data_IF_462818060779
#
_entry.id   IF_462818060779
#
_cell.length_a   1.000
_cell.length_b   1.000
_cell.length_c   1.000
_cell.angle_alpha   90.00
_cell.angle_beta   90.00
_cell.angle_gamma   90.00
#
_symmetry.space_group_name_H-M   'P 1'
#
loop_
_entity.id
_entity.type
_entity.pdbx_description
1 polymer ?
#
# COMPACT_ATOMS: atom_id res chain seq x y z
N UNK A 1 -17.34 3.87 -12.79
CA UNK A 1 -15.96 4.55 -12.90
C UNK A 1 -15.25 3.26 -13.35
N UNK A 2 -14.69 3.22 -14.69
CA UNK A 2 -13.79 2.11 -15.45
C UNK A 2 -12.49 1.86 -13.63
N UNK A 3 -12.60 0.46 -13.49
CA UNK A 3 -11.40 -0.38 -12.75
C UNK A 3 -10.17 -0.47 -13.69
N UNK A 4 -9.74 0.14 -13.74
CA UNK A 4 -8.21 -0.01 -14.44
C UNK A 4 -6.79 0.25 -13.41
N UNK A 5 -5.98 -0.75 -13.91
CA UNK A 5 -4.74 -0.96 -12.77
C UNK A 5 -3.59 -0.66 -13.88
N UNK A 6 -2.73 0.13 -13.56
CA UNK A 6 -1.79 0.62 -14.23
C UNK A 6 -0.40 -1.01 -13.68
N UNK A 7 -0.10 -1.21 -14.92
CA UNK A 7 0.71 -2.34 -14.57
C UNK A 7 2.45 -2.49 -15.28
N UNK A 8 2.06 -1.38 -16.68
CA UNK A 8 3.17 -1.28 -16.91
C UNK A 8 3.65 0.17 -17.33
N UNK A 9 5.25 0.39 -17.75
CA UNK A 9 5.39 2.01 -18.53
C UNK A 9 6.68 1.81 -18.97
N UNK A 10 6.55 2.89 -20.27
CA UNK A 10 7.47 2.79 -21.41
C UNK A 10 7.46 4.30 -21.48
N UNK A 11 9.38 4.84 -21.44
CA UNK A 11 9.20 6.22 -21.63
C UNK A 11 10.42 6.62 -22.28
N UNK A 12 10.40 5.69 -23.40
CA UNK A 12 12.13 5.63 -24.28
C UNK A 12 11.51 6.40 -25.54
N UNK A 13 10.28 6.82 -25.74
CA UNK A 13 9.62 7.20 -26.74
C UNK A 13 8.81 8.47 -26.20
N UNK A 14 7.42 8.39 -26.34
CA UNK A 14 6.06 8.98 -25.71
C UNK A 14 5.93 8.32 -24.67
N UNK A 15 5.90 8.94 -23.56
CA UNK A 15 5.22 8.09 -22.43
C UNK A 15 4.39 7.04 -22.48
N UNK A 16 4.20 5.82 -21.97
CA UNK A 16 2.40 5.43 -22.59
C UNK A 16 2.64 4.43 -20.99
N UNK A 17 2.02 4.44 -20.47
CA UNK A 17 1.29 3.59 -19.39
C UNK A 17 0.24 2.31 -19.87
N UNK A 18 0.63 1.37 -19.59
CA UNK A 18 0.03 0.05 -19.67
C UNK A 18 -0.97 -0.25 -18.27
N UNK A 19 -2.10 -0.10 -18.97
CA UNK A 19 -3.67 -0.56 -17.85
C UNK A 19 -4.42 -1.37 -18.13
N UNK A 20 -4.57 -2.19 -17.39
CA UNK A 20 -5.56 -3.50 -17.41
C UNK A 20 -6.65 -3.40 -16.67
N UNK A 21 -7.80 -3.18 -16.98
CA UNK A 21 -9.17 -3.62 -16.51
C UNK A 21 -10.32 -4.42 -16.55
N UNK A 22 -10.95 -5.20 -16.25
CA UNK A 22 -11.21 -6.79 -16.05
C UNK A 22 -11.60 -7.11 -17.77
N UNK A 23 -11.88 -6.46 -18.81
CA UNK A 23 -12.17 -6.47 -20.03
C UNK A 23 -11.22 -6.08 -21.19
N UNK A 24 -10.49 -5.27 -20.99
CA UNK A 24 -9.76 -5.11 -21.67
C UNK A 24 -8.40 -4.19 -21.32
N UNK A 25 -6.92 -4.11 -21.88
CA UNK A 25 -6.04 -4.01 -21.97
C UNK A 25 -6.06 -2.89 -22.86
N UNK A 26 -5.20 -1.41 -22.16
CA UNK A 26 -4.88 -0.45 -23.11
C UNK A 26 -3.78 0.63 -23.08
N UNK A 27 -3.41 0.96 -23.84
CA UNK A 27 -2.12 2.05 -23.79
C UNK A 27 -2.32 3.03 -23.73
N UNK A 28 -1.94 4.12 -22.73
CA UNK A 28 -2.51 5.41 -22.57
C UNK A 28 -0.90 6.18 -22.80
N UNK A 29 -0.77 7.14 -23.91
CA UNK A 29 0.40 7.80 -24.21
C UNK A 29 -0.41 9.17 -23.37
N UNK A 30 0.96 10.07 -22.54
CA UNK A 30 0.83 11.13 -21.90
C UNK A 30 2.06 12.03 -22.32
N UNK A 31 1.75 12.64 -21.96
CA UNK A 31 3.05 13.98 -21.85
C UNK A 31 3.71 14.11 -20.32
N UNK A 32 2.67 13.28 -19.24
CA UNK A 32 3.16 13.45 -17.80
C UNK A 32 2.45 12.45 -17.18
N UNK A 33 3.08 12.00 -15.99
CA UNK A 33 2.74 10.76 -15.22
C UNK A 33 2.78 10.79 -13.99
N UNK A 34 1.39 10.51 -13.18
CA UNK A 34 1.48 10.78 -11.92
C UNK A 34 1.34 9.72 -11.15
N UNK A 35 2.25 9.12 -10.88
CA UNK A 35 2.08 7.93 -10.31
C UNK A 35 2.12 7.76 -8.56
N UNK A 36 0.60 7.44 -8.40
CA UNK A 36 -0.04 7.43 -7.14
C UNK A 36 -0.60 6.02 -6.73
N UNK A 37 0.15 4.71 -7.62
CA UNK A 37 -0.06 3.72 -7.07
C UNK A 37 -0.04 3.46 -5.82
N UNK A 38 0.38 3.52 -4.83
CA UNK A 38 0.40 2.82 -3.21
C UNK A 38 1.61 2.39 -2.72
N UNK A 39 1.40 1.85 -1.87
CA UNK A 39 2.66 0.90 -1.32
C UNK A 39 3.29 -0.01 -2.20
N UNK A 40 2.60 -0.66 -3.65
CA UNK A 40 2.99 -1.34 -3.94
C UNK A 40 4.30 -0.73 -5.34
N UNK A 41 3.86 0.50 -5.52
CA UNK A 41 5.03 1.69 -6.06
C UNK A 41 5.25 1.13 -7.55
N UNK A 42 4.78 0.53 -8.24
CA UNK A 42 4.73 -0.62 -9.24
C UNK A 42 5.47 0.21 -10.27
N UNK A 43 4.91 1.80 -10.87
CA UNK A 43 5.37 1.90 -11.77
C UNK A 43 6.80 2.96 -11.41
N UNK A 44 7.31 3.36 -10.08
CA UNK A 44 8.26 3.51 -10.25
C UNK A 44 9.23 2.52 -10.03
N UNK A 45 8.93 1.29 -9.44
CA UNK A 45 9.42 0.28 -9.76
C UNK A 45 10.26 -0.16 -10.87
N UNK A 46 8.86 0.14 -12.33
CA UNK A 46 9.05 -0.70 -13.51
C UNK A 46 10.28 0.77 -14.00
N UNK A 47 9.89 2.00 -13.94
CA UNK A 47 10.64 2.99 -14.53
C UNK A 47 12.38 2.62 -13.79
N UNK A 48 12.12 2.88 -12.36
CA UNK A 48 13.71 3.28 -11.86
C UNK A 48 14.59 2.05 -11.65
N UNK A 49 13.57 0.56 -11.84
CA UNK A 49 14.26 -0.52 -11.20
C UNK A 49 15.11 -0.57 -9.69
N UNK A 50 14.17 0.17 -8.94
CA UNK A 50 14.04 0.30 -7.26
C UNK A 50 12.77 -0.17 -6.63
N UNK A 51 13.34 -1.45 -5.81
CA UNK A 51 12.32 -1.36 -4.72
C UNK A 51 11.72 -0.55 -3.95
N UNK A 52 10.91 -0.05 -3.03
CA UNK A 52 10.69 0.51 -1.72
C UNK A 52 11.55 -0.30 -0.75
N UNK A 53 12.53 0.43 -0.23
CA UNK A 53 13.12 -0.41 1.19
C UNK A 53 12.91 -0.56 2.15
N UNK A 54 11.22 -0.38 2.03
CA UNK A 54 10.79 -1.12 3.13
C UNK A 54 9.37 -1.54 2.94
N UNK A 55 9.33 -2.70 4.02
CA UNK A 55 8.05 -3.15 4.33
C UNK A 55 7.16 -2.33 5.38
N UNK A 56 5.53 -1.44 4.82
CA UNK A 56 5.05 -0.79 6.24
C UNK A 56 4.77 -1.21 7.12
N UNK A 57 3.71 -2.51 7.38
CA UNK A 57 2.98 -2.51 8.28
C UNK A 57 3.13 -4.26 8.35
N UNK A 58 2.47 -5.35 9.14
CA UNK A 58 2.02 -6.44 9.27
C UNK A 58 0.85 -5.62 9.95
N UNK A 59 -0.41 -6.51 10.09
CA UNK A 59 -1.80 -6.43 11.20
C UNK A 59 -2.74 -7.48 11.05
N UNK A 60 -3.25 -7.63 12.20
CA UNK A 60 -4.29 -8.71 12.66
C UNK A 60 -5.63 -8.17 13.41
N UNK A 61 -6.60 -8.65 12.80
CA UNK A 61 -7.71 -8.66 13.01
C UNK A 61 -7.84 -9.08 14.86
N UNK A 62 -8.17 -8.75 15.82
CA UNK A 62 -7.90 -9.33 17.72
C UNK A 62 -10.21 -9.43 17.56
N UNK A 63 -10.28 -10.74 17.39
CA UNK A 63 -11.91 -10.70 18.09
C UNK A 63 -12.09 -10.44 19.29
N UNK A 64 -13.34 -9.48 19.78
CA UNK A 64 -13.72 -9.38 21.23
C UNK A 64 -12.83 -8.48 21.98
N UNK A 65 -12.25 -7.85 21.26
CA UNK A 65 -11.25 -6.54 22.10
C UNK A 65 -12.41 -5.39 21.48
N UNK A 66 -12.90 -4.94 22.10
CA UNK A 66 -13.35 -3.13 22.35
C UNK A 66 -12.57 -2.65 23.23
N UNK A 67 -12.12 -1.58 22.54
CA UNK A 67 -11.01 -0.46 22.52
C UNK A 67 -12.06 0.84 22.09
N UNK A 68 -12.34 1.87 23.45
CA UNK A 68 -12.42 3.12 22.98
C UNK A 68 -11.74 4.14 22.41
N UNK A 69 -10.77 3.76 22.36
CA UNK A 69 -9.34 4.80 21.80
C UNK A 69 -8.50 4.06 21.53
N UNK A 70 -7.60 4.49 20.72
CA UNK A 70 -6.08 4.04 20.02
C UNK A 70 -5.16 3.53 20.77
N UNK A 71 -4.54 2.75 21.13
CA UNK A 71 -3.94 2.61 21.93
C UNK A 71 -2.49 2.31 21.34
N UNK A 72 -1.33 3.20 21.68
CA UNK A 72 0.32 2.51 21.20
C UNK A 72 1.36 1.93 22.32
N UNK A 73 1.74 1.03 21.58
CA UNK A 73 2.84 0.40 22.85
C UNK A 73 4.27 0.25 22.38
N UNK A 74 5.35 0.71 23.21
CA UNK A 74 6.59 0.46 22.98
C UNK A 74 7.13 0.24 23.63
N UNK A 75 8.28 -0.25 23.59
CA UNK A 75 9.00 -1.19 24.26
C UNK A 75 9.31 -2.25 23.40
N UNK A 76 11.45 -2.68 23.53
CA UNK A 76 11.57 -3.53 22.64
C UNK A 76 11.23 -5.02 22.69
N UNK A 77 10.57 -5.39 23.97
CA UNK A 77 10.01 -6.49 24.46
C UNK A 77 8.60 -7.11 23.62
N UNK A 78 8.22 -5.81 23.04
CA UNK A 78 6.79 -5.73 22.37
C UNK A 78 6.73 -6.04 20.69
N UNK A 79 7.88 -5.03 20.50
CA UNK A 79 7.73 -4.25 19.36
C UNK A 79 9.53 -3.85 19.07
N UNK A 80 10.60 -4.87 18.94
CA UNK A 80 12.03 -4.38 18.91
C UNK A 80 12.13 -3.21 17.58
N UNK A 81 12.78 -1.90 18.07
CA UNK A 81 13.01 -0.93 17.44
C UNK A 81 11.80 -0.19 16.55
N UNK A 82 10.47 -0.71 16.87
CA UNK A 82 9.17 0.09 16.24
C UNK A 82 8.10 -0.11 17.43
N UNK A 83 7.04 0.29 17.58
CA UNK A 83 6.05 0.11 18.35
C UNK A 83 4.62 -0.67 17.14
N UNK A 84 3.57 -0.63 17.96
CA UNK A 84 2.45 -1.23 18.09
C UNK A 84 1.00 -0.44 18.38
N UNK A 85 0.11 -0.76 17.25
CA UNK A 85 -0.91 0.02 17.51
C UNK A 85 -2.28 -0.99 17.63
N UNK A 86 -3.06 -0.46 18.22
CA UNK A 86 -4.37 -1.14 18.18
C UNK A 86 -5.30 0.28 18.22
N UNK A 87 -6.44 -0.04 16.44
CA UNK A 87 -7.36 0.56 16.44
C UNK A 87 -8.60 0.06 16.47
N UNK A 88 -9.78 1.31 17.16
CA UNK A 88 -10.81 0.68 17.25
C UNK A 88 -11.71 0.18 15.95
N UNK A 89 -12.03 -0.85 15.82
CA UNK A 89 -12.95 -1.31 14.94
C UNK A 89 -14.36 -1.52 15.04
N UNK A 90 -15.57 -1.54 14.28
CA UNK A 90 -16.76 -1.93 14.25
C UNK A 90 -17.00 -2.82 14.57
N UNK A 91 -18.30 -3.02 15.47
CA UNK A 91 -18.03 -4.55 15.79
C UNK A 91 -17.36 -5.60 16.77
N UNK A 92 -16.28 -4.67 17.79
CA UNK A 92 -15.85 -5.35 18.72
C UNK A 92 -14.43 -6.33 17.95
N UNK A 93 -13.81 -5.80 16.85
CA UNK A 93 -12.98 -6.36 16.43
C UNK A 93 -11.76 -5.04 16.96
N UNK A 94 -10.93 -5.68 17.05
CA UNK A 94 -9.71 -4.65 16.76
C UNK A 94 -8.50 -5.12 16.24
N UNK A 95 -8.15 -3.47 15.24
CA UNK A 95 -6.56 -4.13 14.25
C UNK A 95 -5.61 -3.99 15.47
N UNK A 96 -5.00 -4.73 15.89
CA UNK A 96 -3.50 -4.80 16.02
C UNK A 96 -2.15 -4.39 14.54
N UNK A 97 -1.32 -3.07 14.49
CA UNK A 97 -0.58 -3.24 13.74
C UNK A 97 0.94 -3.31 14.27
N UNK A 98 1.66 -3.69 13.46
CA UNK A 98 3.80 -3.64 13.58
C UNK A 98 4.27 -3.12 12.81
N UNK A 99 4.81 -2.14 12.83
CA UNK A 99 5.34 -1.69 11.87
C UNK A 99 7.13 -1.86 11.95
N UNK A 100 7.40 -2.34 11.05
CA UNK A 100 9.19 -3.02 10.51
C UNK A 100 9.97 -2.21 10.13
#
# INVERSE_FOLDING_TARGET
MIEAKAYDISVDKIPTVFAKSVDKTMAIECRYIIASDGVNSTIRKKLLKQTPSRVLTYYADIPQKETKSCQFWFGDDISPKHYSWIFPHFQGIANMYLKL
#
